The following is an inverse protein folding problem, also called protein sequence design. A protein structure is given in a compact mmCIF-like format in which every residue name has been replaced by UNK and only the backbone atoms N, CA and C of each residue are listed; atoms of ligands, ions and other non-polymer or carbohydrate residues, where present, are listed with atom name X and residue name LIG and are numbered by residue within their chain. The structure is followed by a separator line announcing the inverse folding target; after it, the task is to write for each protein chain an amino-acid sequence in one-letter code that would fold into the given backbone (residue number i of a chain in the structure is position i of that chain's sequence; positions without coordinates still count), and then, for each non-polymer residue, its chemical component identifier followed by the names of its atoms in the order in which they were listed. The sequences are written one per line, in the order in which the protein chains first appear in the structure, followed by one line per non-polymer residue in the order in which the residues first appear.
data_IF_996039973811
#
_entry.id   IF_996039973811
#
_cell.length_a   1.000
_cell.length_b   1.000
_cell.length_c   1.000
_cell.angle_alpha   90.00
_cell.angle_beta   90.00
_cell.angle_gamma   90.00
#
_symmetry.space_group_name_H-M   'P 1'
#
loop_
_entity.id
_entity.type
_entity.pdbx_description
1 polymer ?
#
# COMPACT_ATOMS: atom_id res chain seq x y z
N UNK A 1 17.42 7.58 7.66
CA UNK A 1 16.10 7.02 7.10
C UNK A 1 15.35 6.53 8.55
N UNK A 2 14.15 7.01 9.17
CA UNK A 2 13.46 6.21 10.21
C UNK A 2 13.16 4.77 9.44
N UNK A 3 13.48 3.53 10.35
CA UNK A 3 12.94 2.78 10.15
C UNK A 3 11.36 2.52 10.37
N UNK A 4 10.84 2.06 9.05
CA UNK A 4 9.14 1.89 8.86
C UNK A 4 8.18 1.26 9.81
N UNK A 5 7.62 1.87 10.90
CA UNK A 5 6.99 1.21 11.96
C UNK A 5 6.85 -0.46 11.76
N UNK A 6 7.10 -1.21 12.35
CA UNK A 6 6.71 -2.72 12.19
C UNK A 6 5.71 -2.66 12.55
N UNK A 7 4.98 -4.01 12.12
CA UNK A 7 2.99 -3.24 12.14
C UNK A 7 2.89 -4.02 13.50
N UNK A 8 2.10 -3.30 14.58
CA UNK A 8 1.33 -3.36 15.57
C UNK A 8 0.82 -4.81 15.58
N UNK A 9 0.94 -5.71 14.70
CA UNK A 9 0.19 -6.90 14.72
C UNK A 9 1.27 -8.28 14.19
N UNK A 10 0.98 -9.31 15.18
CA UNK A 10 1.43 -10.51 15.50
C UNK A 10 0.98 -11.79 14.81
N UNK A 11 -0.58 -11.25 14.71
CA UNK A 11 -1.51 -12.62 14.33
C UNK A 11 -2.78 -12.21 13.74
N UNK A 12 -2.98 -12.22 12.23
CA UNK A 12 -4.06 -11.82 11.37
C UNK A 12 -5.29 -13.43 11.66
N UNK A 13 -6.16 -12.97 12.39
CA UNK A 13 -7.10 -14.44 12.67
C UNK A 13 -8.29 -14.87 11.72
N UNK A 14 -8.63 -16.20 11.04
CA UNK A 14 -9.68 -16.86 10.64
C UNK A 14 -10.02 -15.56 9.44
N UNK A 15 -9.19 -14.99 8.11
CA UNK A 15 -9.37 -14.10 7.03
C UNK A 15 -9.32 -15.18 6.33
N UNK A 16 -9.92 -14.35 5.10
CA UNK A 16 -10.07 -15.54 3.62
C UNK A 16 -8.40 -14.97 2.72
N UNK A 17 -7.49 -15.76 2.59
CA UNK A 17 -6.44 -15.02 2.42
C UNK A 17 -5.98 -15.25 0.93
N UNK A 18 -5.66 -14.78 0.38
CA UNK A 18 -4.86 -14.59 -1.47
C UNK A 18 -3.92 -15.51 -1.24
N UNK A 19 -3.11 -16.45 -1.66
CA UNK A 19 -1.79 -16.54 -1.69
C UNK A 19 -1.72 -18.06 -3.06
N UNK A 20 -0.66 -17.76 -3.30
CA UNK A 20 -0.33 -18.24 -4.36
C UNK A 20 -1.16 -18.61 -5.36
N UNK A 21 -1.94 -17.74 -5.97
CA UNK A 21 -2.80 -17.86 -7.24
C UNK A 21 -4.43 -18.40 -6.31
N UNK A 22 -4.28 -18.69 -5.18
CA UNK A 22 -5.49 -19.01 -4.53
C UNK A 22 -6.02 -18.34 -3.57
N UNK A 23 -7.62 -18.06 -3.29
CA UNK A 23 -8.24 -17.77 -2.10
C UNK A 23 -8.21 -19.38 -0.59
N UNK A 24 -7.90 -18.95 0.31
CA UNK A 24 -7.86 -20.22 1.19
C UNK A 24 -8.31 -19.44 2.46
N UNK A 25 -9.98 -19.87 2.67
CA UNK A 25 -10.91 -19.41 4.07
C UNK A 25 -10.50 -19.54 5.31
N UNK A 26 -10.48 -19.24 5.98
CA UNK A 26 -10.49 -19.79 7.52
C UNK A 26 -8.70 -20.21 8.07
N UNK A 27 -7.64 -19.25 7.61
CA UNK A 27 -6.26 -19.11 7.93
C UNK A 27 -6.12 -17.67 8.96
N UNK A 28 -5.16 -18.25 9.48
CA UNK A 28 -4.44 -17.18 10.21
C UNK A 28 -3.07 -16.86 10.04
N UNK A 29 -2.76 -15.84 9.45
CA UNK A 29 -1.89 -14.84 9.22
C UNK A 29 -0.48 -14.77 10.30
N UNK A 30 0.79 -15.64 10.56
CA UNK A 30 1.24 -15.16 11.83
C UNK A 30 2.51 -14.42 10.87
N UNK A 31 2.66 -13.25 11.64
CA UNK A 31 4.02 -12.46 11.70
C UNK A 31 5.37 -12.23 12.73
N UNK A 32 6.73 -11.99 12.09
CA UNK A 32 7.69 -11.96 12.84
C UNK A 32 8.36 -11.60 12.40
N UNK A 33 8.70 -9.89 13.15
CA UNK A 33 9.79 -8.88 12.46
C UNK A 33 9.46 -8.60 11.28
N UNK A 34 7.60 -8.27 10.80
CA UNK A 34 7.50 -7.16 9.88
C UNK A 34 7.74 -8.34 8.32
N UNK A 35 7.31 -9.97 8.92
CA UNK A 35 7.48 -10.32 7.69
C UNK A 35 6.86 -11.58 8.07
N UNK A 36 5.82 -12.56 6.69
CA UNK A 36 4.47 -13.17 7.47
C UNK A 36 5.37 -14.88 7.41
N UNK A 37 5.23 -15.29 8.55
CA UNK A 37 6.28 -16.07 9.47
C UNK A 37 5.38 -18.08 8.89
N UNK A 38 3.77 -17.65 8.79
CA UNK A 38 3.24 -18.69 8.68
C UNK A 38 1.80 -18.50 7.78
N UNK A 39 1.48 -19.46 7.49
CA UNK A 39 -0.33 -19.20 6.82
C UNK A 39 -0.80 -20.61 7.55
N UNK A 40 -1.50 -20.93 8.72
CA UNK A 40 -1.92 -21.39 9.09
C UNK A 40 -3.79 -22.04 9.38
N UNK A 41 -4.37 -23.16 8.89
CA UNK A 41 -5.39 -22.69 9.44
C UNK A 41 -5.84 -22.27 10.69
N UNK A 42 -7.37 -21.52 11.05
CA UNK A 42 -7.53 -20.97 11.80
C UNK A 42 -7.26 -21.77 13.32
N UNK A 43 -6.79 -21.66 14.40
CA UNK A 43 -6.41 -22.17 15.56
C UNK A 43 -5.38 -23.25 15.32
N UNK A 44 -4.99 -23.36 14.51
CA UNK A 44 -3.66 -24.24 14.62
C UNK A 44 -2.71 -23.94 15.25
N UNK A 45 -2.45 -23.00 15.15
CA UNK A 45 -1.21 -22.18 16.05
C UNK A 45 -1.57 -21.43 16.91
N UNK A 46 -1.01 -21.42 18.05
CA UNK A 46 -1.40 -19.83 19.20
C UNK A 46 -0.90 -19.12 18.53
N UNK A 47 -1.72 -17.39 18.69
CA UNK A 47 -1.64 -16.18 18.01
C UNK A 47 -0.44 -15.98 19.27
N UNK A 48 0.34 -14.84 18.72
CA UNK A 48 0.73 -14.10 19.04
C UNK A 48 0.35 -13.01 20.22
N UNK A 49 0.95 -11.99 20.57
CA UNK A 49 0.41 -11.03 21.42
C UNK A 49 -0.92 -9.94 20.89
N UNK A 50 -0.27 -9.51 19.72
CA UNK A 50 -1.36 -8.68 18.78
C UNK A 50 -2.09 -9.62 18.14
N UNK A 51 -3.31 -9.33 17.95
CA UNK A 51 -4.44 -10.36 17.70
C UNK A 51 -5.09 -9.36 16.79
N UNK A 52 -5.18 -9.45 15.42
CA UNK A 52 -6.18 -8.97 14.76
C UNK A 52 -7.44 -9.72 14.28
N UNK A 53 -8.46 -9.80 14.55
CA UNK A 53 -9.30 -10.26 13.80
C UNK A 53 -10.20 -9.93 12.22
N UNK A 54 -9.51 -11.08 11.38
CA UNK A 54 -9.98 -10.87 10.15
C UNK A 54 -11.18 -12.00 10.01
N UNK A 55 -12.07 -12.32 10.63
CA UNK A 55 -13.18 -12.95 9.83
C UNK A 55 -14.08 -12.10 9.10
N UNK A 56 -14.69 -12.45 7.97
CA UNK A 56 -15.17 -11.71 6.93
C UNK A 56 -14.62 -11.48 6.30
N UNK A 57 -13.07 -11.06 6.29
CA UNK A 57 -12.49 -10.00 5.61
C UNK A 57 -11.68 -10.49 4.49
N UNK A 58 -10.80 -9.85 3.30
CA UNK A 58 -10.13 -11.15 2.71
C UNK A 58 -8.84 -9.83 2.44
N UNK A 59 -7.56 -10.82 2.62
CA UNK A 59 -6.45 -10.32 2.47
C UNK A 59 -5.33 -10.69 1.67
N UNK A 60 -4.88 -9.80 1.01
CA UNK A 60 -4.14 -9.95 -0.55
C UNK A 60 -2.48 -9.31 0.22
N UNK A 61 -1.96 -9.29 -0.54
CA UNK A 61 0.01 -8.86 -1.11
C UNK A 61 -0.81 -7.10 -1.21
N UNK A 62 -0.06 -6.38 -0.74
CA UNK A 62 -0.20 -5.00 -1.11
C UNK A 62 -0.09 -4.97 -2.50
N UNK A 63 -0.77 -4.35 -3.26
CA UNK A 63 -0.58 -3.96 -4.47
C UNK A 63 0.76 -2.99 -5.51
N UNK A 64 1.19 -3.90 -6.36
CA UNK A 64 2.85 -2.95 -6.28
C UNK A 64 2.36 -1.86 -7.26
N UNK A 65 2.42 -0.65 -7.12
CA UNK A 65 2.47 0.33 -8.51
C UNK A 65 3.88 0.39 -9.01
N UNK A 66 3.93 0.15 -10.50
CA UNK A 66 4.91 -0.23 -11.15
C UNK A 66 5.48 1.60 -11.81
N UNK A 67 4.67 2.56 -11.93
CA UNK A 67 4.84 3.34 -12.78
C UNK A 67 4.00 4.67 -12.17
N UNK A 68 4.65 5.49 -11.54
CA UNK A 68 4.30 6.81 -10.87
C UNK A 68 4.95 8.10 -11.15
N UNK A 69 4.50 9.26 -11.33
CA UNK A 69 5.32 10.42 -11.13
C UNK A 69 4.78 11.15 -9.86
N UNK A 70 5.27 11.05 -9.22
CA UNK A 70 4.87 11.56 -7.62
C UNK A 70 4.79 13.10 -7.53
N UNK A 71 5.00 13.72 -8.10
CA UNK A 71 5.12 15.36 -7.99
C UNK A 71 4.06 15.82 -8.43
N UNK A 72 3.20 14.81 -9.80
CA UNK A 72 2.21 15.00 -10.68
C UNK A 72 0.77 15.00 -9.51
N UNK A 73 1.09 14.54 -8.34
CA UNK A 73 -0.14 14.22 -7.67
C UNK A 73 -0.83 15.56 -6.95
N UNK A 74 0.34 16.22 -6.85
CA UNK A 74 -0.01 17.50 -6.72
C UNK A 74 -0.86 18.74 -7.58
N UNK A 75 -0.88 18.43 -8.97
CA UNK A 75 -1.48 18.64 -10.30
C UNK A 75 -2.25 18.23 -10.62
N UNK A 76 -3.29 17.30 -9.59
CA UNK A 76 -4.70 16.84 -10.00
C UNK A 76 -5.56 17.56 -10.56
N UNK A 77 -6.17 17.48 -11.55
CA UNK A 77 -6.86 18.23 -12.40
C UNK A 77 -6.31 19.83 -13.05
N UNK A 78 -5.40 19.73 -13.57
CA UNK A 78 -4.88 21.16 -14.14
C UNK A 78 -4.83 21.18 -15.29
N UNK A 79 -5.39 20.21 -16.00
CA UNK A 79 -5.28 20.60 -17.48
C UNK A 79 -6.36 19.62 -18.08
N UNK A 80 -7.60 19.30 -17.59
CA UNK A 80 -8.96 18.32 -17.72
C UNK A 80 -9.74 19.12 -19.01
N UNK A 81 -9.62 18.16 -20.25
CA UNK A 81 -10.28 18.24 -21.18
C UNK A 81 -9.25 19.12 -22.80
N UNK A 82 -7.84 19.08 -21.97
CA UNK A 82 -7.38 19.66 -22.51
C UNK A 82 -6.76 18.69 -24.37
N UNK A 83 -6.30 19.38 -25.42
CA UNK A 83 -5.39 18.01 -25.96
C UNK A 83 -4.14 17.93 -25.48
N UNK A 84 -3.30 16.88 -25.93
CA UNK A 84 -2.19 16.25 -25.66
C UNK A 84 -1.04 17.23 -25.22
N UNK A 85 -1.12 17.98 -25.99
CA UNK A 85 0.53 19.22 -26.04
C UNK A 85 0.06 20.15 -25.11
N UNK A 86 -1.05 20.66 -25.34
CA UNK A 86 -1.71 21.66 -24.29
C UNK A 86 -1.14 21.18 -22.89
N UNK A 87 -1.95 20.02 -22.79
CA UNK A 87 -1.81 19.13 -21.49
C UNK A 87 -0.22 19.39 -20.93
N UNK A 88 0.45 19.30 -21.57
CA UNK A 88 2.26 18.80 -21.87
C UNK A 88 2.80 20.31 -20.97
N UNK A 89 2.17 21.22 -22.00
CA UNK A 89 2.65 22.84 -21.58
C UNK A 89 2.12 23.09 -20.17
N UNK A 90 1.43 22.98 -19.41
CA UNK A 90 0.58 23.34 -18.44
C UNK A 90 1.42 22.07 -17.10
N UNK A 91 1.51 20.95 -17.28
CA UNK A 91 1.97 20.38 -16.71
C UNK A 91 3.71 20.95 -16.51
N UNK A 92 3.70 20.87 -17.52
CA UNK A 92 5.84 21.02 -17.71
C UNK A 92 5.89 22.61 -16.72
N UNK A 93 5.17 23.28 -17.11
CA UNK A 93 5.15 24.71 -16.25
C UNK A 93 5.36 24.70 -14.89
N UNK A 94 4.48 23.92 -14.64
CA UNK A 94 4.74 23.78 -12.99
C UNK A 94 5.83 22.68 -12.59
N UNK A 95 5.86 21.93 -13.39
CA UNK A 95 7.20 21.14 -13.26
C UNK A 95 8.53 21.82 -13.23
N UNK A 96 8.42 22.57 -14.14
CA UNK A 96 9.58 23.57 -14.12
C UNK A 96 10.18 24.44 -13.18
N UNK A 97 8.99 25.17 -12.24
CA UNK A 97 8.64 25.67 -10.81
C UNK A 97 9.16 24.65 -9.21
N UNK A 98 9.19 23.57 -9.75
CA UNK A 98 9.13 22.20 -8.48
C UNK A 98 10.34 22.92 -7.43
N UNK A 99 10.09 22.84 -6.33
CA UNK A 99 11.00 22.98 -5.63
C UNK A 99 11.12 21.82 -4.55
N UNK A 100 12.56 21.41 -3.65
CA UNK A 100 12.85 20.51 -3.37
C UNK A 100 11.74 20.04 -1.92
N UNK A 101 10.97 21.15 -1.37
CA UNK A 101 10.07 20.77 -0.52
C UNK A 101 8.32 20.75 -1.10
N UNK A 102 8.10 21.19 -2.24
CA UNK A 102 6.85 20.78 -3.07
C UNK A 102 7.19 19.40 -3.34
N UNK A 103 8.11 18.78 -3.98
CA UNK A 103 8.52 17.60 -4.81
C UNK A 103 8.08 16.69 -3.21
N UNK A 104 9.23 16.95 -2.34
CA UNK A 104 8.53 15.89 -0.98
C UNK A 104 7.37 16.01 -0.17
N UNK A 105 6.83 17.25 -0.36
CA UNK A 105 5.35 17.36 -0.03
C UNK A 105 4.35 16.39 -1.05
N UNK A 106 3.82 16.62 -1.72
CA UNK A 106 3.40 16.56 -3.38
C UNK A 106 3.66 14.50 -3.46
N UNK A 107 5.13 14.08 -2.98
CA UNK A 107 5.48 12.41 -2.78
C UNK A 107 5.12 12.13 -1.55
N UNK A 108 4.84 12.79 -0.70
CA UNK A 108 3.74 12.19 0.57
C UNK A 108 2.48 12.11 0.86
N UNK A 109 1.91 12.59 -0.15
CA UNK A 109 0.23 12.77 -0.43
C UNK A 109 0.42 12.18 -1.20
N UNK A 110 0.99 11.63 -2.02
CA UNK A 110 0.61 10.83 -3.34
C UNK A 110 0.25 9.20 -3.18
#
# INVERSE_FOLDING_TARGET
MKTPPTPDVDTITDVTVFSEGRWRAGTDVHLTDGRVSALTPAGELPCGRRVLDGSGGHLTPGLVNTHTHLFQAGLRGIGEGLPLLAWLGAVGEEAARLTPERAYATAAAA
#
